data_IF_597178235974
#
_entry.id   IF_597178235974
#
_cell.length_a   1.000
_cell.length_b   1.000
_cell.length_c   1.000
_cell.angle_alpha   90.00
_cell.angle_beta   90.00
_cell.angle_gamma   90.00
#
_symmetry.space_group_name_H-M   'P 1'
#
loop_
_entity.id
_entity.type
_entity.pdbx_description
1 polymer ?
#
# COMPACT_ATOMS: atom_id res chain seq x y z
N UNK A 1 -38.44 11.88 -1.12
CA UNK A 1 -37.87 11.88 0.30
C UNK A 1 -36.33 12.62 0.10
N UNK A 2 -36.07 14.02 0.87
CA UNK A 2 -35.15 14.52 1.04
C UNK A 2 -33.67 14.19 1.67
N UNK A 3 -32.78 13.50 0.95
CA UNK A 3 -31.91 13.01 2.55
C UNK A 3 -30.77 14.23 2.16
N UNK A 4 -30.66 14.73 3.43
CA UNK A 4 -30.44 15.68 3.99
C UNK A 4 -28.63 14.93 4.02
N UNK A 5 -27.61 15.06 3.33
CA UNK A 5 -26.61 14.38 3.74
C UNK A 5 -25.65 15.69 4.24
N UNK A 6 -24.93 15.28 5.61
CA UNK A 6 -24.34 15.81 6.41
C UNK A 6 -22.74 15.75 5.92
N UNK A 7 -21.83 16.36 5.53
CA UNK A 7 -20.30 16.64 5.10
C UNK A 7 -19.57 17.00 6.46
N UNK A 8 -18.38 15.98 6.84
CA UNK A 8 -18.10 16.27 8.16
C UNK A 8 -16.09 16.87 6.96
N UNK A 9 -15.47 17.77 7.50
CA UNK A 9 -14.23 18.02 6.95
C UNK A 9 -13.22 17.91 7.95
N UNK A 10 -12.44 16.51 7.68
CA UNK A 10 -10.99 16.80 8.14
C UNK A 10 -9.85 17.41 7.63
N UNK A 11 -9.23 18.20 8.07
CA UNK A 11 -8.19 18.77 7.35
C UNK A 11 -7.54 19.89 8.26
N UNK A 12 -5.85 19.93 8.11
CA UNK A 12 -4.98 20.80 8.79
C UNK A 12 -4.67 22.06 7.84
N UNK A 13 -4.15 23.27 8.37
CA UNK A 13 -4.14 24.49 7.67
C UNK A 13 -2.57 24.10 7.16
N UNK A 14 -1.92 22.90 7.61
CA UNK A 14 -0.27 23.13 7.86
C UNK A 14 0.24 22.01 6.94
N UNK A 15 -0.76 20.78 6.28
CA UNK A 15 -0.70 19.56 6.13
C UNK A 15 -1.58 19.55 4.34
N UNK A 16 -1.14 18.39 3.84
CA UNK A 16 -1.73 18.16 2.80
C UNK A 16 -2.10 16.71 3.64
N UNK A 17 -3.81 16.35 3.60
CA UNK A 17 -4.26 15.36 4.33
C UNK A 17 -5.16 14.50 3.18
N UNK A 18 -4.83 13.21 3.24
CA UNK A 18 -5.72 12.45 2.40
C UNK A 18 -5.33 10.95 2.83
N UNK A 19 -6.15 10.27 2.26
CA UNK A 19 -6.33 8.85 2.19
C UNK A 19 -5.89 8.44 0.68
N UNK A 20 -5.48 7.06 1.12
CA UNK A 20 -4.73 5.99 -0.60
C UNK A 20 -5.53 6.35 -1.49
N UNK A 21 -5.89 4.94 -2.18
CA UNK A 21 -6.90 4.74 -3.71
C UNK A 21 -8.27 4.41 -3.07
N UNK A 22 -8.76 4.38 -3.63
CA UNK A 22 -10.70 3.85 -4.13
C UNK A 22 -10.92 2.70 -3.71
N UNK A 23 -9.32 2.10 -3.64
CA UNK A 23 -10.20 0.30 -3.39
C UNK A 23 -9.59 -0.15 -1.84
N UNK A 24 -9.47 0.93 -1.35
CA UNK A 24 -9.22 0.49 0.44
C UNK A 24 -10.38 1.72 0.85
N UNK A 25 -11.09 0.79 2.15
CA UNK A 25 -11.50 2.03 2.96
C UNK A 25 -10.92 2.32 4.26
N UNK A 26 -10.84 3.50 4.04
CA UNK A 26 -10.53 4.24 5.31
C UNK A 26 -10.99 4.03 6.99
N UNK A 27 -12.15 4.03 6.90
CA UNK A 27 -13.00 3.53 7.58
C UNK A 27 -12.98 2.00 8.46
N UNK A 28 -12.79 1.92 9.95
CA UNK A 28 -12.90 0.61 10.46
C UNK A 28 -14.12 -0.28 10.02
N UNK A 29 -14.34 -1.24 10.54
CA UNK A 29 -15.32 -2.09 10.73
C UNK A 29 -16.90 -1.13 11.53
N UNK A 30 -16.57 -0.35 12.63
CA UNK A 30 -17.34 0.04 13.41
C UNK A 30 -17.65 1.43 13.35
N UNK A 31 -17.04 1.97 12.04
CA UNK A 31 -17.31 3.59 12.09
C UNK A 31 -17.00 4.62 13.09
N UNK A 32 -15.77 3.97 13.97
CA UNK A 32 -15.30 4.51 14.79
C UNK A 32 -13.65 5.20 15.01
N UNK A 33 -12.94 5.33 13.59
CA UNK A 33 -11.86 5.45 13.65
C UNK A 33 -11.77 5.23 11.98
N UNK A 34 -11.27 6.56 11.46
CA UNK A 34 -10.63 6.94 9.89
C UNK A 34 -9.31 7.35 10.08
N UNK A 35 -8.95 6.56 9.17
CA UNK A 35 -7.31 6.32 8.95
C UNK A 35 -6.54 7.16 8.01
N UNK A 36 -5.68 8.38 7.82
CA UNK A 36 -5.52 9.47 6.87
C UNK A 36 -3.91 9.25 7.19
N UNK A 37 -3.16 10.23 6.47
CA UNK A 37 -1.96 10.22 6.03
C UNK A 37 -2.21 11.90 5.65
N UNK A 38 -1.05 12.56 6.63
CA UNK A 38 -0.29 13.86 6.82
C UNK A 38 0.85 14.33 6.23
N UNK A 39 1.05 14.95 4.82
CA UNK A 39 2.43 15.58 4.75
C UNK A 39 2.45 17.23 4.93
N UNK A 40 3.55 17.66 5.33
CA UNK A 40 3.73 18.83 5.60
C UNK A 40 3.76 19.63 4.24
N UNK A 41 2.60 21.15 4.20
CA UNK A 41 2.89 21.72 3.17
C UNK A 41 4.17 23.01 2.69
N UNK A 42 5.09 22.21 3.38
CA UNK A 42 6.40 23.55 3.31
C UNK A 42 7.19 22.54 2.99
N UNK A 43 7.00 21.29 2.15
CA UNK A 43 8.09 20.13 1.89
C UNK A 43 7.92 18.95 1.03
N UNK A 44 9.08 19.12 0.17
CA UNK A 44 8.95 17.95 -1.51
C UNK A 44 9.43 16.62 -0.81
N UNK A 45 10.08 16.58 0.06
CA UNK A 45 10.86 15.46 -0.07
C UNK A 45 10.82 14.27 1.53
N UNK A 46 9.76 13.56 1.89
CA UNK A 46 8.86 12.86 2.73
C UNK A 46 8.92 12.54 3.77
N UNK A 47 8.90 12.66 4.97
CA UNK A 47 8.40 11.91 5.59
C UNK A 47 6.75 12.15 6.30
N UNK A 48 6.14 11.00 5.74
CA UNK A 48 4.53 11.29 5.26
C UNK A 48 3.88 10.83 6.72
N UNK A 49 3.31 11.36 7.92
CA UNK A 49 3.06 10.81 8.92
C UNK A 49 1.57 9.78 8.72
N UNK A 50 1.63 9.11 9.56
CA UNK A 50 0.66 7.84 9.37
C UNK A 50 -0.48 7.95 10.83
N UNK A 51 -1.18 7.60 10.70
CA UNK A 51 -2.39 7.68 11.91
C UNK A 51 -3.82 7.85 11.39
N UNK A 52 -4.72 8.02 12.18
CA UNK A 52 -6.16 7.79 12.17
C UNK A 52 -7.05 9.36 12.59
N UNK A 53 -8.28 9.68 12.83
CA UNK A 53 -9.16 10.35 13.41
C UNK A 53 -10.11 9.42 14.29
N UNK A 54 -9.90 9.65 15.55
CA UNK A 54 -11.36 9.56 15.93
C UNK A 54 -12.50 9.68 15.68
N UNK A 55 -13.79 9.26 14.94
CA UNK A 55 -15.01 9.84 14.13
C UNK A 55 -15.56 10.30 15.62
N UNK A 56 -15.94 9.57 16.72
CA UNK A 56 -16.49 10.00 17.66
C UNK A 56 -16.20 11.55 18.57
N UNK A 57 -14.59 11.63 18.62
CA UNK A 57 -14.63 13.15 19.04
C UNK A 57 -14.64 14.21 17.89
N UNK A 58 -15.30 15.02 18.71
CA UNK A 58 -15.22 16.37 17.95
C UNK A 58 -14.20 17.44 17.87
N UNK A 59 -13.43 17.18 18.55
CA UNK A 59 -11.74 17.73 17.97
C UNK A 59 -11.09 17.69 16.95
N UNK A 60 -11.38 16.44 16.84
CA UNK A 60 -10.77 16.17 15.18
C UNK A 60 -9.52 16.07 15.22
N UNK A 61 -8.80 15.48 16.40
CA UNK A 61 -7.72 15.65 16.11
C UNK A 61 -6.97 14.28 16.29
N UNK A 62 -6.07 14.46 15.10
CA UNK A 62 -5.27 13.42 13.91
C UNK A 62 -4.16 12.60 15.09
N UNK A 63 -4.06 11.60 15.21
CA UNK A 63 -3.31 10.61 16.50
C UNK A 63 -2.36 9.88 15.39
N UNK A 64 -1.21 10.45 15.36
CA UNK A 64 0.31 9.74 14.35
C UNK A 64 0.30 8.50 15.09
N UNK A 65 0.32 7.40 14.37
CA UNK A 65 1.52 5.94 14.58
C UNK A 65 2.66 5.68 14.23
N UNK A 66 3.09 6.71 13.11
CA UNK A 66 4.38 6.70 12.74
C UNK A 66 4.76 7.67 11.63
N UNK A 67 5.47 7.67 11.22
CA UNK A 67 6.10 8.53 9.92
C UNK A 67 6.71 7.25 9.25
N UNK A 68 6.80 7.47 7.76
CA UNK A 68 7.35 6.67 6.39
C UNK A 68 7.70 7.41 5.52
N UNK A 69 8.88 7.45 4.85
CA UNK A 69 8.90 8.04 3.34
C UNK A 69 8.79 7.14 2.20
N UNK A 70 8.34 5.74 2.59
CA UNK A 70 7.49 4.95 1.40
C UNK A 70 6.07 5.12 0.96
N UNK A 71 6.13 5.90 0.31
CA UNK A 71 4.83 6.49 0.09
C UNK A 71 4.85 7.30 -1.67
N UNK A 72 3.58 7.14 -1.65
CA UNK A 72 3.05 7.90 -3.25
C UNK A 72 1.64 8.44 -3.48
N UNK A 73 1.69 9.53 -4.18
CA UNK A 73 0.82 10.72 -4.27
C UNK A 73 -0.73 9.71 -4.60
N UNK A 74 -0.73 8.53 -5.03
CA UNK A 74 -1.88 8.28 -6.05
C UNK A 74 -2.39 7.04 -4.60
N UNK A 75 -1.35 6.01 -3.58
CA UNK A 75 -1.59 5.38 -3.42
C UNK A 75 -1.60 5.33 -1.69
N UNK A 76 -0.80 6.38 -1.29
CA UNK A 76 -0.08 6.72 -0.15
C UNK A 76 1.05 5.13 0.11
N UNK A 77 1.09 5.08 1.51
CA UNK A 77 1.62 3.99 1.90
C UNK A 77 1.45 2.70 1.89
N UNK A 78 0.24 2.68 1.19
CA UNK A 78 -1.20 1.70 1.50
C UNK A 78 -1.48 1.29 2.78
N UNK A 79 -1.51 2.42 3.54
CA UNK A 79 -1.76 2.49 4.68
C UNK A 79 -3.05 1.57 4.59
N UNK A 80 -3.74 0.52 5.81
CA UNK A 80 -5.38 -0.20 5.19
C UNK A 80 -5.48 -0.78 6.88
N UNK A 81 -6.53 -0.70 7.34
CA UNK A 81 -6.51 -2.19 8.10
C UNK A 81 -6.81 -3.53 7.97
N UNK A 82 -6.20 -4.50 8.86
CA UNK A 82 -5.84 -5.72 9.00
C UNK A 82 -6.97 -6.56 9.15
N UNK A 83 -7.19 -7.22 7.77
CA UNK A 83 -8.76 -7.86 8.49
C UNK A 83 -8.91 -9.42 9.38
N UNK A 84 -7.69 -9.47 9.54
CA UNK A 84 -7.17 -10.64 10.24
C UNK A 84 -7.02 -10.32 12.15
N UNK A 85 -6.76 -9.01 12.15
CA UNK A 85 -6.25 -8.54 13.93
C UNK A 85 -7.08 -7.32 14.05
N UNK A 86 -7.92 -7.67 14.83
CA UNK A 86 -9.05 -6.30 15.71
C UNK A 86 -8.15 -5.13 16.18
N UNK A 87 -8.31 -4.15 15.76
CA UNK A 87 -7.68 -2.79 15.88
C UNK A 87 -6.22 -2.46 15.12
N UNK A 88 -6.05 -3.79 14.20
CA UNK A 88 -4.87 -3.33 13.82
C UNK A 88 -5.30 -2.95 12.20
N UNK A 89 -3.68 -2.35 12.26
CA UNK A 89 -3.08 -1.44 10.68
C UNK A 89 -2.53 -2.07 10.22
N UNK A 90 -1.79 -2.13 9.15
CA UNK A 90 -0.81 -2.26 8.21
C UNK A 90 -0.77 -1.10 7.39
N UNK A 91 0.89 -0.81 7.31
CA UNK A 91 1.50 0.26 6.41
C UNK A 91 2.77 -0.08 5.63
N UNK A 92 3.05 0.28 4.46
CA UNK A 92 4.23 0.07 4.30
C UNK A 92 5.45 1.33 4.68
N UNK A 93 6.67 0.85 5.37
CA UNK A 93 8.21 1.63 5.33
C UNK A 93 8.76 0.77 4.95
N UNK A 94 10.22 1.67 5.48
CA UNK A 94 11.62 0.80 5.67
C UNK A 94 11.50 -0.05 6.55
N UNK A 95 12.01 -1.12 6.27
CA UNK A 95 12.49 -2.32 7.25
C UNK A 95 13.95 -2.60 6.52
N UNK A 96 14.86 -2.58 7.77
CA UNK A 96 16.25 -3.14 7.47
C UNK A 96 16.56 -3.17 5.99
N UNK A 97 16.22 -1.77 5.55
CA UNK A 97 17.43 -0.87 4.91
C UNK A 97 16.23 -1.33 3.14
N UNK A 98 14.92 -1.61 3.26
CA UNK A 98 14.33 -2.10 2.32
C UNK A 98 12.62 -1.73 2.28
N UNK A 99 12.34 -1.62 1.52
CA UNK A 99 10.58 -2.27 1.26
C UNK A 99 10.15 -3.03 2.38
N UNK A 100 9.42 -2.43 3.10
CA UNK A 100 8.97 -3.94 4.08
C UNK A 100 7.29 -2.92 4.27
N UNK A 101 6.43 -3.57 5.36
CA UNK A 101 5.62 -3.37 5.81
C UNK A 101 5.70 -3.32 7.74
N UNK A 102 4.94 -2.70 8.31
CA UNK A 102 4.74 -3.09 9.63
C UNK A 102 3.28 -3.34 10.14
N UNK A 103 3.01 -3.90 10.93
CA UNK A 103 1.77 -4.14 11.55
C UNK A 103 1.62 -3.28 13.25
N UNK A 104 0.69 -2.93 13.31
CA UNK A 104 0.54 -1.33 14.34
C UNK A 104 -0.81 -1.68 14.82
N UNK A 105 -0.61 -2.07 16.08
CA UNK A 105 -2.24 -1.82 17.20
C UNK A 105 -2.38 -1.01 17.97
N UNK A 106 -3.81 -0.42 17.60
CA UNK A 106 -4.12 0.82 18.40
C UNK A 106 -4.07 0.88 19.29
N UNK A 107 -4.60 -0.01 19.57
CA UNK A 107 -5.47 -0.26 21.12
C UNK A 107 -4.31 -0.40 21.73
N UNK A 108 -2.78 -0.91 22.03
CA UNK A 108 -1.55 -1.07 22.69
C UNK A 108 -0.72 -0.30 21.91
N UNK A 109 -1.04 0.62 21.47
CA UNK A 109 0.04 1.63 20.64
C UNK A 109 1.08 1.34 20.68
N UNK A 110 1.30 0.18 20.01
CA UNK A 110 2.61 -0.60 19.36
C UNK A 110 2.82 -1.21 18.07
N UNK A 111 4.04 -1.32 17.59
CA UNK A 111 4.13 -2.10 16.30
C UNK A 111 4.39 -3.88 17.09
N UNK A 112 3.22 -4.53 16.21
CA UNK A 112 3.50 -5.20 16.84
C UNK A 112 4.03 -6.67 15.69
N UNK A 113 4.62 -6.39 14.65
CA UNK A 113 5.27 -7.14 13.78
C UNK A 113 5.93 -6.20 12.58
N UNK A 114 6.95 -6.49 12.53
CA UNK A 114 7.82 -6.20 10.55
C UNK A 114 7.52 -7.34 9.58
N UNK A 115 7.37 -6.66 8.76
CA UNK A 115 7.18 -7.70 7.26
C UNK A 115 7.97 -7.00 6.06
N UNK A 116 9.57 -7.97 5.91
CA UNK A 116 10.32 -7.50 5.32
C UNK A 116 9.81 -7.34 3.66
N UNK A 117 8.35 -7.31 3.49
CA UNK A 117 8.22 -7.14 1.95
C UNK A 117 7.33 -6.06 2.13
N UNK A 118 7.22 -5.17 1.00
CA UNK A 118 5.72 -3.95 1.04
C UNK A 118 4.71 -4.78 0.26
N UNK A 119 3.89 -4.67 1.36
CA UNK A 119 2.25 -5.59 0.57
C UNK A 119 1.67 -3.62 -0.38
N UNK A 120 0.89 -4.54 -1.87
CA UNK A 120 0.11 -3.83 -2.47
C UNK A 120 -1.35 -4.13 -2.06
N UNK A 121 -1.85 -5.20 -1.85
CA UNK A 121 -3.27 -5.87 -1.60
C UNK A 121 -3.20 -7.08 -0.39
N UNK A 122 -4.14 -7.02 0.32
CA UNK A 122 -4.01 -8.22 1.16
C UNK A 122 -5.69 -8.99 0.59
N UNK A 123 -5.60 -10.29 1.27
CA UNK A 123 -6.73 -10.50 0.90
C UNK A 123 -7.72 -10.74 2.15
N UNK A 124 -9.17 -11.19 2.08
CA UNK A 124 -9.97 -11.02 2.88
C UNK A 124 -9.78 -11.75 3.97
N UNK A 125 -9.10 -12.36 4.21
CA UNK A 125 -9.12 -13.00 5.65
C UNK A 125 -7.63 -12.23 6.04
N UNK A 126 -6.88 -11.12 5.60
CA UNK A 126 -5.51 -10.79 6.39
C UNK A 126 -4.56 -11.57 6.67
N UNK A 127 -4.55 -12.29 5.79
CA UNK A 127 -3.28 -13.58 6.03
C UNK A 127 -2.45 -13.55 4.95
N UNK A 128 -3.10 -13.26 3.89
CA UNK A 128 -2.09 -13.14 2.60
C UNK A 128 -1.72 -11.60 1.71
N UNK A 129 -0.59 -11.28 1.98
CA UNK A 129 -0.62 -10.59 1.45
C UNK A 129 -0.08 -10.38 -0.37
N UNK A 130 0.12 -9.13 -1.21
CA UNK A 130 0.35 -9.46 -2.50
C UNK A 130 1.62 -8.43 -3.25
N UNK A 131 2.18 -8.61 -3.53
CA UNK A 131 3.44 -7.76 -3.94
C UNK A 131 4.26 -7.12 -5.16
N UNK A 132 4.66 -6.23 -5.13
CA UNK A 132 5.71 -6.16 -6.57
C UNK A 132 6.51 -5.16 -6.14
N UNK A 133 7.33 -5.41 -6.93
CA UNK A 133 8.69 -4.17 -7.44
C UNK A 133 8.19 -2.63 -7.21
N UNK A 134 8.07 -1.94 -6.01
CA UNK A 134 7.72 -0.56 -5.86
C UNK A 134 8.51 0.05 -6.58
N UNK A 135 9.94 -0.15 -6.83
CA UNK A 135 10.59 1.26 -7.06
C UNK A 135 10.55 0.98 -8.98
N UNK A 136 10.54 -0.46 -9.60
CA UNK A 136 10.42 -0.57 -10.78
C UNK A 136 9.20 0.01 -11.36
N UNK A 137 8.15 0.22 -10.32
CA UNK A 137 6.57 0.51 -10.64
C UNK A 137 6.75 2.29 -10.49
N UNK A 138 7.21 2.99 -9.65
CA UNK A 138 7.73 4.09 -9.50
C UNK A 138 8.43 4.80 -10.56
N UNK A 139 9.69 4.19 -11.30
CA UNK A 139 10.84 4.34 -12.35
C UNK A 139 9.10 4.18 -13.88
N UNK A 140 8.69 3.18 -13.75
CA UNK A 140 8.40 2.94 -15.41
C UNK A 140 6.79 3.89 -15.02
N UNK A 141 5.92 4.19 -14.06
CA UNK A 141 4.75 4.58 -13.74
C UNK A 141 4.87 5.62 -12.62
N UNK A 142 5.61 6.68 -13.03
CA UNK A 142 5.83 7.49 -11.86
C UNK A 142 4.49 8.20 -11.00
N UNK A 143 4.13 7.94 -9.63
CA UNK A 143 3.24 8.38 -8.40
C UNK A 143 2.43 7.01 -8.10
N UNK A 144 3.10 6.10 -8.77
CA UNK A 144 1.91 4.83 -8.19
C UNK A 144 3.30 3.96 -7.31
N UNK A 145 4.63 4.22 -7.72
CA UNK A 145 5.25 3.39 -6.31
C UNK A 145 6.24 4.65 -6.19
N UNK A 146 7.27 3.52 -5.48
CA UNK A 146 7.76 4.27 -4.23
C UNK A 146 9.44 4.66 -4.65
N UNK A 147 9.95 6.06 -4.12
CA UNK A 147 10.94 6.73 -4.82
C UNK A 147 12.44 6.52 -4.01
N UNK A 148 12.13 6.15 -2.39
CA UNK A 148 13.23 6.17 -1.62
C UNK A 148 14.49 5.17 -1.72
N UNK A 149 14.01 3.98 -2.44
CA UNK A 149 15.16 2.95 -3.14
C UNK A 149 14.91 2.63 -4.31
N UNK A 150 16.25 2.66 -5.05
CA UNK A 150 16.44 2.62 -6.32
C UNK A 150 15.85 1.28 -6.88
N UNK A 151 15.58 1.22 -8.17
CA UNK A 151 15.18 -0.01 -9.34
C UNK A 151 16.61 -0.44 -9.45
N UNK A 152 16.90 -1.59 -8.66
CA UNK A 152 18.09 -2.46 -9.25
C UNK A 152 18.15 -3.34 -10.93
N UNK A 153 16.49 -3.45 -11.08
CA UNK A 153 16.58 -4.15 -12.16
C UNK A 153 16.81 -2.97 -13.41
N UNK A 154 17.24 -1.95 -13.51
CA UNK A 154 16.91 -1.08 -14.37
C UNK A 154 17.48 -1.82 -15.83
N UNK A 155 18.50 -2.22 -15.73
CA UNK A 155 19.26 -2.57 -17.15
C UNK A 155 18.44 -3.92 -17.67
N UNK A 156 17.34 -4.62 -17.16
CA UNK A 156 16.71 -5.71 -17.45
C UNK A 156 14.97 -5.08 -17.70
N UNK A 157 14.69 -5.40 -18.80
CA UNK A 157 13.28 -5.00 -19.73
C UNK A 157 11.86 -6.53 -18.81
N UNK A 158 12.53 -7.32 -19.14
CA UNK A 158 11.50 -8.06 -18.29
C UNK A 158 12.42 -9.27 -17.41
N UNK A 159 12.97 -9.10 -16.13
CA UNK A 159 13.67 -9.40 -15.15
C UNK A 159 12.97 -10.97 -14.93
N UNK A 160 13.75 -11.97 -14.46
CA UNK A 160 13.09 -13.10 -13.73
C UNK A 160 12.47 -13.31 -12.77
N UNK A 161 13.67 -12.48 -11.88
CA UNK A 161 13.36 -12.44 -10.22
C UNK A 161 12.75 -11.11 -9.99
N UNK A 162 11.94 -10.65 -11.01
CA UNK A 162 10.80 -9.73 -10.70
C UNK A 162 9.39 -9.99 -10.88
N UNK A 163 8.22 -9.38 -10.09
CA UNK A 163 7.17 -10.22 -10.55
C UNK A 163 6.24 -9.92 -9.68
N UNK A 164 4.66 -10.85 -9.84
CA UNK A 164 3.83 -10.93 -8.40
C UNK A 164 4.60 -11.79 -7.72
N UNK A 165 4.88 -11.45 -6.30
CA UNK A 165 4.96 -11.72 -4.92
C UNK A 165 3.58 -12.05 -4.27
N UNK A 166 3.40 -13.32 -3.52
CA UNK A 166 2.90 -13.46 -2.31
C UNK A 166 3.55 -13.63 -1.07
N UNK A 167 2.98 -13.04 -0.01
CA UNK A 167 3.62 -12.36 1.10
C UNK A 167 2.92 -13.33 2.39
N UNK A 168 3.26 -14.08 2.93
CA UNK A 168 2.57 -14.41 4.25
C UNK A 168 3.53 -13.63 5.48
N UNK A 169 1.33 -12.98 5.78
CA UNK A 169 1.49 -11.81 6.83
C UNK A 169 1.85 -12.45 8.23
N UNK A 170 1.65 -13.88 8.64
CA UNK A 170 2.00 -14.03 9.95
C UNK A 170 3.16 -14.72 10.00
N UNK A 171 4.09 -15.49 8.61
CA UNK A 171 5.25 -15.94 9.07
C UNK A 171 6.23 -15.00 8.19
N UNK A 172 5.96 -13.96 7.94
CA UNK A 172 7.40 -13.53 6.94
C UNK A 172 7.32 -14.08 5.82
N UNK A 173 6.60 -15.16 4.94
CA UNK A 173 7.56 -15.24 4.45
C UNK A 173 6.98 -14.94 2.40
N UNK A 174 8.02 -15.09 1.69
CA UNK A 174 8.27 -14.34 0.36
C UNK A 174 8.24 -15.27 -0.31
N UNK A 175 7.07 -16.12 -1.75
CA UNK A 175 6.95 -16.97 -2.75
C UNK A 175 6.69 -15.89 -4.27
N UNK A 176 7.95 -15.73 -4.93
CA UNK A 176 6.87 -15.47 -6.11
C UNK A 176 5.90 -16.48 -7.00
N UNK A 177 5.07 -15.79 -7.30
CA UNK A 177 3.66 -16.77 -8.28
C UNK A 177 4.37 -16.31 -9.38
N UNK A 178 4.68 -15.32 -10.39
CA UNK A 178 4.38 -15.30 -11.86
C UNK A 178 5.73 -14.37 -11.65
N UNK A 179 6.99 -14.91 -12.68
CA UNK A 179 8.00 -13.46 -13.50
C UNK A 179 7.62 -12.59 -14.20
N UNK A 180 8.10 -11.27 -14.57
CA UNK A 180 7.64 -10.38 -15.79
C UNK A 180 8.55 -11.34 -17.11
N UNK A 181 9.13 -11.71 -17.06
CA UNK A 181 10.08 -12.98 -18.32
C UNK A 181 8.79 -14.10 -18.36
N UNK A 182 8.03 -14.82 -17.55
CA UNK A 182 7.01 -15.78 -17.85
C UNK A 182 5.42 -15.00 -18.46
N UNK A 183 5.38 -13.46 -17.88
CA UNK A 183 4.58 -13.19 -17.82
C UNK A 183 4.00 -12.64 -19.61
N UNK A 184 5.43 -11.85 -19.96
CA UNK A 184 5.98 -11.42 -21.03
C UNK A 184 5.89 -12.14 -22.52
N UNK A 185 6.25 -13.17 -21.93
CA UNK A 185 5.73 -14.44 -23.06
C UNK A 185 4.38 -15.24 -22.54
N UNK A 186 3.38 -15.23 -21.71
CA UNK A 186 2.23 -15.87 -21.64
C UNK A 186 1.14 -15.02 -23.03
N UNK A 187 0.94 -16.06 -24.00
CA UNK A 187 0.05 -15.90 -24.88
C UNK A 187 0.12 -14.41 -25.87
N UNK A 188 0.71 -14.28 -26.03
CA UNK A 188 1.25 -11.99 -26.00
C UNK A 188 1.43 -11.98 -27.41
N UNK A 189 0.22 -11.78 -28.15
CA UNK A 189 0.28 -12.15 -30.11
C UNK A 189 0.71 -10.37 -30.15
N UNK A 190 0.72 -9.95 -29.09
CA UNK A 190 1.51 -7.90 -29.92
C UNK A 190 2.74 -7.53 -28.46
N UNK A 191 3.58 -8.26 -28.23
CA UNK A 191 4.71 -8.08 -27.55
C UNK A 191 5.17 -6.85 -28.48
N UNK A 192 5.22 -5.84 -27.67
CA UNK A 192 6.24 -4.62 -28.16
C UNK A 192 7.90 -4.85 -27.83
N UNK A 193 8.56 -5.13 -28.87
CA UNK A 193 10.17 -5.68 -29.21
C UNK A 193 10.72 -4.68 -28.24
N UNK A 194 11.63 -5.18 -27.24
CA UNK A 194 12.18 -3.84 -26.33
C UNK A 194 11.55 -3.06 -25.50
N UNK A 195 10.58 -3.45 -25.05
CA UNK A 195 9.53 -2.94 -24.07
C UNK A 195 10.44 -3.51 -22.91
N UNK A 196 10.12 -2.54 -21.59
CA UNK A 196 10.25 -2.99 -20.70
C UNK A 196 8.38 -3.45 -19.70
N UNK A 197 8.88 -3.96 -19.00
CA UNK A 197 7.51 -4.64 -17.84
C UNK A 197 6.95 -4.43 -16.80
N UNK A 198 5.93 -4.07 -16.68
CA UNK A 198 5.84 -3.71 -14.98
C UNK A 198 4.80 -4.68 -14.85
N UNK A 199 4.37 -4.48 -13.16
CA UNK A 199 2.90 -5.05 -12.79
C UNK A 199 2.41 -3.49 -12.06
N UNK A 200 1.10 -3.66 -12.06
CA UNK A 200 0.40 -2.80 -11.35
C UNK A 200 -0.86 -3.03 -10.62
N UNK A 201 -1.67 -2.48 -10.09
CA UNK A 201 -3.18 -2.71 -9.82
C UNK A 201 -3.49 -3.83 -9.19
N UNK A 202 -3.00 -4.66 -8.04
CA UNK A 202 -2.90 -5.99 -7.89
C UNK A 202 -4.43 -5.66 -7.08
N UNK A 203 -5.41 -7.20 -6.82
CA UNK A 203 -6.28 -6.76 -6.37
C UNK A 203 -6.41 -8.44 -6.12
N UNK A 204 -7.01 -9.02 -4.72
CA UNK A 204 -7.51 -10.15 -4.10
C UNK A 204 -8.94 -10.15 -4.82
N UNK A 205 -9.49 -11.58 -5.06
CA UNK A 205 -11.23 -11.58 -5.49
C UNK A 205 -11.60 -11.99 -3.87
N UNK A 206 -12.80 -11.71 -4.20
CA UNK A 206 -13.71 -11.95 -2.46
C UNK A 206 -13.58 -13.24 -1.48
N UNK A 207 -13.34 -14.04 -2.60
CA UNK A 207 -12.84 -15.17 -2.43
C UNK A 207 -11.28 -15.90 -1.85
N UNK A 208 -10.99 -15.01 -2.30
CA UNK A 208 -8.79 -15.15 -1.73
C UNK A 208 -8.75 -15.87 -2.91
N UNK A 209 -9.29 -16.54 -3.89
CA UNK A 209 -8.96 -17.50 -4.99
C UNK A 209 -7.95 -16.68 -6.12
N UNK A 210 -8.41 -15.83 -6.29
CA UNK A 210 -7.58 -15.42 -7.68
C UNK A 210 -7.23 -14.32 -7.30
N UNK A 211 -6.01 -13.71 -8.19
CA UNK A 211 -5.52 -12.54 -8.01
C UNK A 211 -5.69 -11.57 -9.61
N UNK A 212 -6.42 -10.74 -9.23
CA UNK A 212 -6.30 -9.64 -11.01
C UNK A 212 -5.02 -8.77 -10.54
N UNK A 213 -4.08 -8.43 -11.95
CA UNK A 213 -3.69 -7.32 -12.08
C UNK A 213 -2.78 -6.64 -13.49
N UNK A 214 -2.68 -5.57 -13.39
CA UNK A 214 -2.07 -5.39 -14.70
C UNK A 214 -0.72 -5.84 -14.69
N UNK A 215 -0.61 -6.49 -16.33
CA UNK A 215 0.86 -6.30 -16.96
C UNK A 215 1.24 -5.13 -17.97
N UNK A 216 2.06 -4.63 -18.08
CA UNK A 216 2.15 -3.39 -19.02
C UNK A 216 3.44 -3.46 -19.14
#
# INVERSE_FOLDING_TARGET
MIIKKETTRFSDENNHVFFGYYDVSPIDYENKYMLAMHLPLARDDQMMSVGYYDLNDSSKIFNSIGQTETWCWQQGCRLRWLPSEENCVIFNTIVDSRYGAIIYDLKSNKVLREINSPIYDIDPKGEIGASLNFSRLQRLRPGYGYKSIPDHSISEMKPKYDGLFLVDIKNNGLKMVVSLDEISNYKNEKIIPNSEHYINHIFFSPDSRYIFFFHL
#
